data_IF_501665994250
#
_entry.id   IF_501665994250
#
_cell.length_a   1.000
_cell.length_b   1.000
_cell.length_c   1.000
_cell.angle_alpha   90.00
_cell.angle_beta   90.00
_cell.angle_gamma   90.00
#
_symmetry.space_group_name_H-M   'P 1'
#
loop_
_entity.id
_entity.type
_entity.pdbx_description
1 polymer ?
#
# COMPACT_ATOMS: atom_id res chain seq x y z
N UNK A 1 -50.22 34.66 10.15
CA UNK A 1 -49.15 33.60 10.55
C UNK A 1 -49.38 32.61 9.78
N UNK A 2 -48.14 32.09 10.11
CA UNK A 2 -48.22 30.52 9.05
C UNK A 2 -49.11 29.60 9.11
N UNK A 3 -49.92 28.46 7.91
CA UNK A 3 -50.41 28.12 8.68
C UNK A 3 -50.09 25.93 9.24
N UNK A 4 -50.46 25.47 9.70
CA UNK A 4 -49.94 24.42 10.17
C UNK A 4 -49.66 23.46 9.12
N UNK A 5 -50.44 23.54 7.98
CA UNK A 5 -49.71 23.16 6.52
C UNK A 5 -48.41 22.83 6.26
N UNK A 6 -48.20 24.94 6.50
CA UNK A 6 -46.96 25.75 5.95
C UNK A 6 -45.67 24.84 7.04
N UNK A 7 -46.26 25.39 8.25
CA UNK A 7 -45.03 24.72 9.33
C UNK A 7 -44.83 23.03 9.44
N UNK A 8 -45.75 22.30 8.58
CA UNK A 8 -45.51 20.27 8.37
C UNK A 8 -44.47 20.73 7.37
N UNK A 9 -44.60 21.40 5.84
CA UNK A 9 -44.14 21.41 5.25
C UNK A 9 -42.46 21.45 4.89
N UNK A 10 -42.44 22.73 6.02
CA UNK A 10 -41.39 23.31 6.65
C UNK A 10 -40.07 22.23 7.13
N UNK A 11 -40.84 21.39 8.05
CA UNK A 11 -40.32 20.23 9.22
C UNK A 11 -39.93 18.93 8.12
N UNK A 12 -41.12 18.69 7.15
CA UNK A 12 -40.40 17.73 6.00
C UNK A 12 -39.70 18.33 5.26
N UNK A 13 -39.16 19.03 4.83
CA UNK A 13 -38.07 19.46 4.00
C UNK A 13 -36.84 20.05 4.58
N UNK A 14 -37.17 20.47 6.33
CA UNK A 14 -35.85 20.20 7.07
C UNK A 14 -35.34 18.69 7.16
N UNK A 15 -36.38 17.77 7.58
CA UNK A 15 -36.02 16.80 8.18
C UNK A 15 -35.50 15.74 6.39
N UNK A 16 -35.87 16.28 4.98
CA UNK A 16 -35.76 15.54 3.83
C UNK A 16 -34.01 16.50 3.44
N UNK A 17 -33.96 17.20 3.99
CA UNK A 17 -32.20 18.00 3.77
C UNK A 17 -31.18 17.50 4.75
N UNK A 18 -31.72 17.46 6.01
CA UNK A 18 -30.98 16.50 7.07
C UNK A 18 -30.98 15.52 6.61
N UNK A 19 -31.99 14.14 6.21
CA UNK A 19 -31.41 12.94 5.93
C UNK A 19 -30.77 13.02 4.60
N UNK A 20 -30.80 14.11 3.58
CA UNK A 20 -30.10 13.76 2.03
C UNK A 20 -28.71 14.45 3.22
N UNK A 21 -27.99 14.33 3.80
CA UNK A 21 -26.68 14.28 4.56
C UNK A 21 -26.14 12.86 3.87
N UNK A 22 -24.90 13.47 3.32
CA UNK A 22 -23.83 12.07 3.03
C UNK A 22 -23.33 11.33 4.53
N UNK A 23 -23.41 10.53 4.77
CA UNK A 23 -22.94 9.76 5.95
C UNK A 23 -20.96 10.73 6.13
N UNK A 24 -20.96 10.84 7.17
CA UNK A 24 -19.32 11.43 7.81
C UNK A 24 -18.88 10.39 7.76
N UNK A 25 -18.22 10.35 7.12
CA UNK A 25 -16.74 9.25 7.07
C UNK A 25 -15.30 9.66 8.31
N UNK A 26 -15.01 8.50 8.60
CA UNK A 26 -13.60 8.61 9.68
C UNK A 26 -12.88 9.53 8.89
N UNK A 27 -12.67 9.68 7.52
CA UNK A 27 -12.03 10.71 6.76
C UNK A 27 -12.51 11.96 6.93
N UNK A 28 -13.56 11.94 7.01
CA UNK A 28 -14.10 13.99 7.10
C UNK A 28 -13.84 14.16 8.63
N UNK A 29 -14.12 13.26 9.67
CA UNK A 29 -13.91 13.75 11.15
C UNK A 29 -11.91 14.26 11.30
N UNK A 30 -10.88 13.66 10.14
CA UNK A 30 -9.87 13.78 10.54
C UNK A 30 -9.23 14.93 9.59
N UNK A 31 -9.90 15.59 8.68
CA UNK A 31 -9.98 16.40 7.35
C UNK A 31 -9.21 17.87 8.26
N UNK A 32 -9.78 18.17 9.51
CA UNK A 32 -8.99 19.12 9.78
C UNK A 32 -8.70 19.20 11.26
N UNK A 33 -7.79 18.09 11.70
CA UNK A 33 -6.98 17.55 12.68
C UNK A 33 -5.90 18.38 12.77
N UNK A 34 -4.85 18.91 13.73
CA UNK A 34 -3.68 19.44 13.69
C UNK A 34 -2.34 18.50 13.15
N UNK A 35 -2.80 17.35 13.08
CA UNK A 35 -1.66 16.20 12.21
C UNK A 35 -1.99 16.33 10.80
N UNK A 36 -3.00 16.34 10.95
CA UNK A 36 -3.31 16.23 9.03
C UNK A 36 -2.98 17.68 8.41
N UNK A 37 -3.22 18.42 8.90
CA UNK A 37 -3.01 20.04 8.24
C UNK A 37 -1.13 20.22 8.35
N UNK A 38 -0.22 19.66 9.39
CA UNK A 38 1.07 19.40 9.51
C UNK A 38 1.27 18.43 8.23
N UNK A 39 0.84 17.34 8.47
CA UNK A 39 1.20 16.60 7.42
C UNK A 39 1.04 17.23 5.90
N UNK A 40 0.03 17.71 5.68
CA UNK A 40 -0.06 18.80 4.06
C UNK A 40 0.95 19.14 4.33
N UNK A 41 1.57 20.14 4.77
CA UNK A 41 2.30 20.52 4.89
C UNK A 41 3.88 19.77 4.40
N UNK A 42 3.93 19.32 5.05
CA UNK A 42 5.25 18.15 4.94
C UNK A 42 5.51 17.23 3.64
N UNK A 43 3.85 16.90 2.90
CA UNK A 43 4.14 16.74 1.46
C UNK A 43 4.22 17.76 0.72
N UNK A 44 3.76 18.66 0.82
CA UNK A 44 4.12 19.78 -0.09
C UNK A 44 5.58 20.24 -0.58
N UNK A 45 6.37 20.34 1.03
CA UNK A 45 7.61 20.63 1.17
C UNK A 45 8.30 19.05 0.37
N UNK A 46 7.96 18.30 -0.27
CA UNK A 46 8.11 17.34 -1.02
C UNK A 46 7.68 17.32 -2.45
N UNK A 47 7.14 18.03 -2.53
CA UNK A 47 5.94 18.44 -3.96
C UNK A 47 5.07 17.57 -4.53
N UNK A 48 4.11 16.95 -3.38
CA UNK A 48 3.02 16.12 -3.25
C UNK A 48 1.94 17.10 -2.99
N UNK A 49 0.82 17.43 -3.78
CA UNK A 49 -0.22 17.68 -3.32
C UNK A 49 -0.99 16.70 -2.64
N UNK A 50 -1.32 16.85 -1.24
CA UNK A 50 -2.05 16.17 -0.06
C UNK A 50 -3.51 16.61 -0.14
N UNK A 51 -4.67 15.94 -0.57
CA UNK A 51 -5.69 16.25 -0.21
C UNK A 51 -6.32 16.03 1.19
N UNK A 52 -6.57 16.81 1.95
CA UNK A 52 -7.05 16.35 2.87
C UNK A 52 -8.63 16.26 3.61
N UNK A 53 -9.48 16.49 2.24
CA UNK A 53 -10.90 17.09 2.36
C UNK A 53 -11.17 15.95 0.74
N UNK A 54 -12.25 15.40 0.44
CA UNK A 54 -12.63 14.94 -0.39
C UNK A 54 -13.55 15.58 -1.21
N UNK A 55 -13.20 15.64 -2.64
CA UNK A 55 -13.52 16.37 -3.73
C UNK A 55 -12.62 17.78 -3.51
N UNK A 56 -11.75 17.84 -2.77
CA UNK A 56 -10.44 18.87 -3.06
C UNK A 56 -10.30 18.80 -4.70
N UNK A 57 -9.97 20.00 -5.29
CA UNK A 57 -9.57 20.60 -6.87
C UNK A 57 -8.00 20.41 -6.62
N UNK A 58 -7.35 19.54 -7.36
CA UNK A 58 -6.28 19.50 -7.69
C UNK A 58 -5.58 20.29 -8.41
N UNK A 59 -4.45 21.16 -7.95
CA UNK A 59 -4.20 22.26 -8.51
C UNK A 59 -3.34 21.73 -10.05
N UNK A 60 -3.21 22.28 -11.13
CA UNK A 60 -2.64 21.83 -12.28
C UNK A 60 -1.42 21.78 -12.30
N UNK A 61 -0.30 21.96 -11.53
CA UNK A 61 0.85 21.16 -11.47
C UNK A 61 1.06 20.07 -10.60
N UNK A 62 -0.28 19.63 -10.37
CA UNK A 62 -0.38 18.40 -9.03
C UNK A 62 -1.19 16.96 -9.92
N UNK A 63 -1.48 17.44 -11.19
CA UNK A 63 -2.07 16.55 -12.06
C UNK A 63 -2.03 15.56 -12.72
N UNK A 64 -0.62 15.40 -12.47
CA UNK A 64 0.27 14.11 -12.96
C UNK A 64 0.06 12.46 -11.78
N UNK A 65 -0.09 11.88 -11.84
CA UNK A 65 -0.84 10.69 -11.41
C UNK A 65 -0.26 10.42 -10.01
N UNK A 66 1.19 10.58 -10.18
CA UNK A 66 2.08 10.45 -8.13
C UNK A 66 2.66 11.87 -7.81
N UNK A 67 2.28 13.08 -8.27
CA UNK A 67 1.99 14.08 -7.43
C UNK A 67 1.15 14.46 -7.09
N UNK A 68 0.16 13.59 -6.81
CA UNK A 68 -0.84 13.87 -5.52
C UNK A 68 -1.43 12.97 -5.07
N UNK A 69 -2.18 13.14 -3.80
CA UNK A 69 -3.11 11.76 -3.09
C UNK A 69 -3.78 12.55 -2.04
N UNK A 70 -4.60 11.31 -1.35
CA UNK A 70 -5.15 11.63 -0.22
C UNK A 70 -4.90 10.70 0.85
N UNK A 71 -5.25 11.19 1.93
CA UNK A 71 -5.48 10.60 3.19
C UNK A 71 -5.19 9.09 3.09
N UNK A 72 -6.36 8.61 2.05
CA UNK A 72 -6.79 7.26 2.48
C UNK A 72 -6.03 6.14 1.52
N UNK A 73 -5.61 6.96 0.50
CA UNK A 73 -4.29 6.35 -0.31
C UNK A 73 -3.09 6.49 0.12
N UNK A 74 -2.73 7.32 1.21
CA UNK A 74 -1.40 7.31 1.87
C UNK A 74 -0.95 6.49 2.79
N UNK A 75 -2.81 6.35 3.79
CA UNK A 75 -3.33 5.38 4.37
C UNK A 75 -2.72 3.69 3.98
N UNK A 76 -3.67 3.76 2.58
CA UNK A 76 -3.53 2.32 2.28
C UNK A 76 -2.31 1.72 2.13
N UNK A 77 -1.21 2.90 1.30
CA UNK A 77 0.10 2.46 0.74
C UNK A 77 1.40 2.22 2.26
N UNK A 78 1.03 3.10 3.45
CA UNK A 78 1.33 3.18 4.35
C UNK A 78 1.03 1.70 5.13
N UNK A 79 -0.07 1.30 5.41
CA UNK A 79 -0.75 -0.27 5.83
C UNK A 79 0.23 -0.97 4.88
N UNK A 80 0.26 -1.09 3.69
CA UNK A 80 1.27 -2.25 2.71
C UNK A 80 2.63 -2.01 2.63
N UNK A 81 3.12 -0.94 2.74
CA UNK A 81 4.77 -1.00 2.71
C UNK A 81 5.58 -0.81 4.38
N UNK A 82 4.35 0.15 4.94
CA UNK A 82 5.40 0.36 6.54
C UNK A 82 4.67 -1.08 7.57
N UNK A 83 3.92 -1.01 7.46
CA UNK A 83 2.98 -2.21 8.22
C UNK A 83 3.14 -3.84 7.75
N UNK A 84 3.30 -4.12 6.38
CA UNK A 84 3.39 -5.48 5.76
C UNK A 84 2.02 -6.09 6.62
N UNK A 85 0.91 -5.14 5.74
CA UNK A 85 -0.48 -5.65 5.88
C UNK A 85 -0.71 -5.19 4.63
N UNK A 86 -0.88 -6.42 3.50
CA UNK A 86 -0.86 -5.69 1.97
C UNK A 86 -2.27 -5.54 1.66
N UNK A 87 -2.63 -7.15 2.43
CA UNK A 87 -4.13 -7.50 2.01
C UNK A 87 -5.09 -7.01 2.59
N UNK A 88 -5.04 -6.22 4.29
CA UNK A 88 -6.11 -5.69 4.83
C UNK A 88 -6.00 -3.84 4.30
N UNK A 89 -4.96 -3.75 3.72
CA UNK A 89 -4.46 -2.43 3.33
C UNK A 89 -5.59 -2.50 1.92
N UNK A 90 -5.93 -3.27 1.37
CA UNK A 90 -7.16 -3.84 -0.43
C UNK A 90 -8.26 -3.70 0.46
N UNK A 91 -8.50 -5.26 1.48
CA UNK A 91 -9.72 -6.04 1.74
C UNK A 91 -10.40 -4.72 3.04
N UNK A 92 -9.76 -4.41 3.53
CA UNK A 92 -10.42 -3.24 5.09
C UNK A 92 -9.24 -1.90 5.31
N UNK A 93 -9.48 -1.03 4.45
CA UNK A 93 -8.96 0.36 4.68
C UNK A 93 -9.34 0.85 5.95
N UNK A 94 -10.32 0.71 6.53
CA UNK A 94 -11.24 1.11 7.77
C UNK A 94 -10.05 0.86 8.56
N UNK A 95 -8.79 -0.25 8.84
CA UNK A 95 -7.81 -0.87 9.49
C UNK A 95 -6.66 0.85 9.48
N UNK A 96 -6.43 1.47 8.69
CA UNK A 96 -5.94 2.70 8.71
C UNK A 96 -6.48 3.51 9.56
N UNK A 97 -7.78 3.83 10.55
CA UNK A 97 -8.00 4.59 11.39
C UNK A 97 -7.90 3.83 12.86
N UNK A 98 -7.30 2.72 13.02
CA UNK A 98 -6.73 2.14 14.45
C UNK A 98 -5.66 3.00 15.08
N UNK A 99 -5.73 3.49 16.26
CA UNK A 99 -4.72 4.29 16.70
C UNK A 99 -3.01 3.98 16.33
N UNK A 100 -2.68 2.77 16.45
CA UNK A 100 -1.67 2.28 16.05
C UNK A 100 -0.81 2.19 14.85
N UNK A 101 -1.82 2.78 13.83
CA UNK A 101 -1.51 2.96 11.84
C UNK A 101 -1.51 4.42 11.80
N UNK A 102 -2.62 4.99 12.44
CA UNK A 102 -2.32 6.32 11.93
C UNK A 102 -1.76 7.03 13.04
N UNK A 103 -1.34 7.13 14.06
CA UNK A 103 -0.38 7.83 14.70
C UNK A 103 0.88 7.83 14.17
N UNK A 104 1.09 6.67 13.67
CA UNK A 104 2.22 6.64 13.53
C UNK A 104 2.77 7.06 11.82
N UNK A 105 1.89 6.98 11.12
CA UNK A 105 1.72 7.23 9.83
C UNK A 105 1.70 9.36 9.45
N UNK A 106 0.44 9.62 10.53
CA UNK A 106 0.28 11.16 10.40
C UNK A 106 0.62 11.87 11.39
N UNK A 107 1.25 11.56 12.56
CA UNK A 107 1.39 12.12 14.19
C UNK A 107 3.10 11.86 14.16
N UNK A 108 4.13 10.63 13.38
CA UNK A 108 4.98 10.70 13.69
C UNK A 108 6.23 11.51 13.10
N UNK A 109 7.42 11.16 12.72
CA UNK A 109 8.25 12.04 12.06
C UNK A 109 7.42 12.46 10.43
N UNK A 110 6.65 13.45 10.37
CA UNK A 110 6.12 13.87 9.38
C UNK A 110 7.10 13.85 7.88
N UNK A 111 7.86 14.92 8.19
CA UNK A 111 8.99 15.05 7.33
C UNK A 111 9.32 13.23 6.43
N UNK A 112 10.24 12.71 7.48
CA UNK A 112 10.60 11.32 6.81
C UNK A 112 9.24 10.84 6.30
N UNK A 113 8.06 10.36 7.05
CA UNK A 113 7.01 10.05 6.85
C UNK A 113 6.70 10.28 5.08
N UNK A 114 6.65 12.19 4.62
CA UNK A 114 6.38 12.20 3.84
C UNK A 114 7.57 12.20 2.32
N UNK A 115 8.53 11.94 2.66
CA UNK A 115 9.63 11.46 1.68
C UNK A 115 9.31 10.20 1.23
N UNK A 116 9.01 8.98 2.24
CA UNK A 116 8.42 7.67 1.98
C UNK A 116 7.73 7.74 1.32
N UNK A 117 6.45 8.90 1.70
CA UNK A 117 5.03 8.58 1.12
C UNK A 117 5.09 9.18 -0.45
N UNK A 118 6.11 9.91 -0.93
CA UNK A 118 6.84 10.26 -1.97
C UNK A 118 7.01 9.19 -3.09
N UNK A 119 7.92 8.17 -2.38
CA UNK A 119 8.71 7.30 -3.06
C UNK A 119 7.36 6.24 -3.22
N UNK A 120 6.86 5.97 -2.45
CA UNK A 120 5.74 4.80 -2.04
C UNK A 120 4.56 5.32 -3.44
N UNK A 121 4.20 6.82 -3.38
CA UNK A 121 3.46 7.72 -4.54
C UNK A 121 4.27 6.64 -6.17
N UNK A 122 5.57 6.81 -6.19
CA UNK A 122 6.04 6.71 -7.40
C UNK A 122 5.96 5.08 -7.55
N UNK A 123 5.98 4.62 -6.64
CA UNK A 123 6.82 2.82 -6.88
C UNK A 123 4.60 2.29 -6.95
N UNK A 124 4.03 2.94 -6.21
CA UNK A 124 2.12 2.89 -6.83
C UNK A 124 2.05 3.25 -8.50
N UNK A 125 2.58 3.96 -8.76
CA UNK A 125 2.22 4.93 -10.16
C UNK A 125 3.02 3.88 -11.20
N UNK A 126 4.49 3.86 -11.04
CA UNK A 126 5.06 2.43 -11.81
C UNK A 126 4.09 1.36 -12.33
N UNK A 127 3.97 0.39 -10.95
CA UNK A 127 2.68 -0.74 -11.22
C UNK A 127 1.67 -0.60 -11.93
N UNK A 128 1.00 0.86 -11.56
CA UNK A 128 -0.58 0.74 -12.63
C UNK A 128 -0.59 1.15 -14.12
N UNK A 129 0.82 1.56 -14.17
CA UNK A 129 0.65 2.68 -15.76
C UNK A 129 2.20 2.13 -16.51
N UNK A 130 2.97 1.11 -16.03
CA UNK A 130 4.21 0.97 -16.48
C UNK A 130 4.00 -0.33 -16.12
N UNK A 131 4.71 -1.04 -15.07
CA UNK A 131 4.87 -2.83 -14.97
C UNK A 131 3.77 -3.48 -15.81
N UNK A 132 2.28 -2.95 -15.12
CA UNK A 132 1.43 -3.99 -15.30
C UNK A 132 1.09 -4.27 -16.96
N UNK A 133 1.00 -3.55 -17.56
CA UNK A 133 1.02 -3.18 -19.71
C UNK A 133 2.34 -3.90 -19.65
N UNK A 134 3.53 -4.37 -19.30
CA UNK A 134 4.07 -4.54 -19.98
C UNK A 134 4.41 -6.33 -18.97
N UNK A 135 3.93 -6.84 -17.56
CA UNK A 135 3.47 -8.07 -17.63
C UNK A 135 3.01 -8.75 -18.66
N UNK A 136 1.57 -7.95 -18.78
CA UNK A 136 0.76 -8.84 -19.37
C UNK A 136 1.08 -8.88 -20.98
N UNK A 137 1.93 -7.75 -21.64
CA UNK A 137 2.58 -7.91 -22.84
C UNK A 137 3.18 -9.79 -23.13
N UNK A 138 4.34 -9.38 -21.69
CA UNK A 138 5.22 -10.48 -22.23
C UNK A 138 4.85 -11.46 -21.28
N UNK A 139 3.69 -11.49 -20.59
CA UNK A 139 2.84 -13.09 -20.77
C UNK A 139 2.11 -13.60 -21.66
N UNK A 140 1.27 -12.26 -22.21
CA UNK A 140 -0.07 -12.63 -23.42
C UNK A 140 0.25 -14.48 -23.86
N UNK A 141 1.43 -15.03 -24.31
CA UNK A 141 2.18 -16.24 -25.25
C UNK A 141 2.51 -17.21 -24.08
N UNK A 142 2.37 -17.07 -23.01
CA UNK A 142 2.66 -18.06 -22.07
C UNK A 142 1.39 -19.59 -21.91
N UNK A 143 1.75 -20.24 -21.25
CA UNK A 143 1.16 -21.17 -20.84
C UNK A 143 0.42 -20.39 -19.64
N UNK A 144 -1.03 -20.74 -19.07
CA UNK A 144 -1.61 -20.51 -18.08
C UNK A 144 -1.44 -18.37 -18.02
N UNK A 145 -1.00 -17.83 -19.09
CA UNK A 145 -1.30 -16.92 -19.47
C UNK A 145 -2.25 -16.24 -18.53
N UNK A 146 -4.02 -16.45 -18.60
CA UNK A 146 -4.86 -15.82 -17.67
C UNK A 146 -4.82 -15.59 -16.47
N UNK A 147 -4.32 -17.15 -15.97
CA UNK A 147 -4.19 -17.05 -14.47
C UNK A 147 -2.96 -15.92 -13.97
N UNK A 148 -1.75 -15.90 -14.80
CA UNK A 148 -0.56 -15.40 -14.23
C UNK A 148 -0.94 -13.72 -14.25
N UNK A 149 -2.05 -13.36 -15.34
CA UNK A 149 -2.38 -12.62 -16.03
C UNK A 149 -3.01 -11.66 -14.91
N UNK A 150 -4.02 -12.61 -14.18
CA UNK A 150 -5.08 -12.06 -13.15
C UNK A 150 -4.79 -12.28 -11.71
N UNK A 151 -3.05 -12.76 -11.09
CA UNK A 151 -2.70 -12.53 -10.31
C UNK A 151 -2.08 -11.34 -10.10
N UNK A 152 -1.42 -10.89 -11.16
CA UNK A 152 -0.31 -10.20 -11.12
C UNK A 152 -1.52 -8.76 -10.74
N UNK A 153 -2.58 -8.23 -11.59
CA UNK A 153 -3.41 -7.02 -11.51
C UNK A 153 -4.01 -7.56 -10.26
N UNK A 154 -4.23 -8.25 -9.26
CA UNK A 154 -4.77 -8.38 -8.01
C UNK A 154 -3.33 -8.08 -6.77
N UNK A 155 -1.95 -8.33 -7.68
CA UNK A 155 -0.73 -8.38 -7.05
C UNK A 155 -0.47 -6.72 -6.28
N UNK A 156 -0.82 -5.80 -6.58
CA UNK A 156 -0.41 -4.54 -6.42
C UNK A 156 -0.35 -4.31 -5.23
N UNK A 157 -0.41 -4.54 -4.43
CA UNK A 157 -0.25 -4.18 -2.46
C UNK A 157 1.06 -4.75 -1.67
N UNK A 158 0.78 -6.08 -2.72
CA UNK A 158 2.04 -7.19 -2.58
C UNK A 158 3.11 -7.12 -2.95
N UNK A 159 3.27 -6.47 -4.27
CA UNK A 159 4.49 -5.40 -5.06
C UNK A 159 5.06 -4.78 -4.31
N UNK A 160 4.17 -3.79 -3.81
CA UNK A 160 4.62 -2.22 -3.25
C UNK A 160 5.16 -2.67 -1.50
N UNK A 161 4.19 -3.91 -0.88
CA UNK A 161 4.66 -4.13 0.51
C UNK A 161 6.12 -4.92 0.60
N UNK A 162 6.23 -5.82 -0.70
CA UNK A 162 7.42 -6.90 -1.04
C UNK A 162 8.44 -5.52 -1.03
N UNK A 163 8.73 -4.61 -2.54
CA UNK A 163 9.53 -3.92 -3.02
C UNK A 163 9.95 -2.91 -1.35
N UNK A 164 9.42 -2.67 -0.23
CA UNK A 164 9.67 -2.11 1.04
C UNK A 164 10.44 -2.98 1.41
N UNK A 165 9.60 -3.96 1.90
CA UNK A 165 10.29 -5.05 2.77
C UNK A 165 11.90 -5.93 1.97
N UNK A 166 12.03 -5.80 0.44
CA UNK A 166 13.33 -6.22 0.27
C UNK A 166 14.21 -5.00 0.50
N UNK A 167 13.70 -4.02 0.60
CA UNK A 167 14.72 -2.50 0.57
C UNK A 167 15.36 -2.09 1.83
N UNK A 168 14.18 -2.72 3.10
CA UNK A 168 14.42 -2.24 4.51
C UNK A 168 15.64 -3.45 4.76
N UNK A 169 14.99 -5.44 4.04
CA UNK A 169 16.52 -6.27 4.83
C UNK A 169 17.63 -6.01 4.24
N UNK A 170 17.81 -5.14 2.71
CA UNK A 170 19.19 -5.17 1.96
C UNK A 170 19.54 -3.97 2.77
N UNK A 171 18.76 -3.05 3.68
CA UNK A 171 19.71 -1.78 3.91
C UNK A 171 19.97 -2.35 5.42
N UNK A 172 19.73 -3.76 6.05
CA UNK A 172 19.91 -4.32 7.63
C UNK A 172 18.87 -3.68 8.23
N UNK A 173 17.73 -3.03 7.92
CA UNK A 173 16.56 -2.62 9.05
C UNK A 173 15.86 -3.87 9.52
N UNK A 174 15.42 -4.14 8.41
CA UNK A 174 14.97 -6.14 8.80
C UNK A 174 16.25 -6.98 8.68
N UNK A 175 16.54 -7.60 9.72
CA UNK A 175 17.64 -8.42 10.10
C UNK A 175 17.34 -10.33 10.16
N UNK A 176 18.14 -11.32 9.81
CA UNK A 176 17.36 -12.64 10.17
C UNK A 176 16.45 -12.82 11.54
N UNK A 177 17.11 -12.28 12.20
CA UNK A 177 16.67 -12.30 13.75
C UNK A 177 15.18 -12.02 13.72
N UNK A 178 14.95 -11.06 12.96
CA UNK A 178 12.94 -11.06 12.89
C UNK A 178 12.09 -11.67 11.87
N UNK A 179 12.88 -12.99 11.28
CA UNK A 179 12.39 -13.63 10.27
C UNK A 179 11.24 -14.42 10.70
N UNK A 180 12.04 -15.21 11.83
CA UNK A 180 11.25 -16.74 12.30
C UNK A 180 10.25 -15.70 12.97
N UNK A 181 9.71 -14.36 13.36
CA UNK A 181 9.06 -13.45 14.13
C UNK A 181 8.03 -13.12 12.35
N UNK A 182 8.65 -13.20 11.61
CA UNK A 182 7.37 -12.52 10.37
C UNK A 182 7.31 -13.64 9.73
N UNK A 183 7.64 -14.65 9.65
CA UNK A 183 7.20 -15.91 9.02
C UNK A 183 5.90 -17.03 10.06
N UNK A 184 6.49 -16.64 11.18
CA UNK A 184 5.18 -17.10 12.15
C UNK A 184 3.94 -16.81 12.02
N UNK A 185 3.59 -15.20 11.45
CA UNK A 185 2.52 -14.84 10.67
C UNK A 185 1.62 -15.69 9.34
N UNK A 186 2.69 -16.52 8.80
CA UNK A 186 1.92 -17.61 7.42
C UNK A 186 0.91 -18.59 8.21
N UNK A 187 1.49 -18.76 9.48
CA UNK A 187 0.49 -19.83 10.36
C UNK A 187 -0.41 -19.03 11.19
N UNK A 188 -0.30 -17.78 11.43
CA UNK A 188 -1.53 -17.82 12.04
C UNK A 188 -2.34 -16.33 11.37
N UNK A 189 -3.66 -16.87 12.22
CA UNK A 189 -4.66 -15.43 11.04
C UNK A 189 -4.64 -14.55 11.84
N UNK A 190 -3.75 -13.97 12.56
CA UNK A 190 -3.74 -12.70 13.42
C UNK A 190 -2.25 -11.71 12.71
N UNK A 191 -2.22 -11.04 11.37
CA UNK A 191 -1.77 -10.57 10.73
C UNK A 191 -1.40 -9.24 11.93
N UNK A 192 -1.75 -8.81 12.89
CA UNK A 192 -1.71 -8.11 14.15
C UNK A 192 -1.03 -8.41 15.11
N UNK A 193 -0.08 -9.20 15.21
CA UNK A 193 0.96 -9.73 16.59
C UNK A 193 1.69 -8.25 16.47
N UNK A 194 1.87 -8.19 17.94
CA UNK A 194 2.39 -6.67 18.68
C UNK A 194 3.81 -6.81 18.30
N UNK A 195 4.39 -8.00 17.61
CA UNK A 195 5.73 -8.53 17.28
C UNK A 195 5.79 -7.76 16.32
N UNK A 196 5.11 -8.47 15.44
CA UNK A 196 5.34 -7.85 13.84
C UNK A 196 5.13 -6.77 13.73
N UNK A 197 4.42 -5.68 14.51
CA UNK A 197 3.85 -4.01 14.28
C UNK A 197 5.63 -3.54 15.15
N UNK A 198 5.97 -4.45 16.02
CA UNK A 198 7.50 -3.38 16.46
C UNK A 198 8.38 -3.15 15.64
N UNK A 199 8.41 -4.59 14.47
CA UNK A 199 9.36 -4.67 13.69
C UNK A 199 9.28 -3.77 12.60
N UNK A 200 7.73 -3.89 11.48
CA UNK A 200 7.47 -2.92 10.74
C UNK A 200 7.54 -1.52 11.22
N UNK A 201 6.83 -0.77 12.34
CA UNK A 201 6.53 0.45 12.68
C UNK A 201 8.00 0.90 12.92
N UNK A 202 9.29 0.14 13.53
CA UNK A 202 10.56 0.59 12.81
C UNK A 202 10.67 1.36 12.04
N UNK A 203 11.10 2.71 11.99
CA UNK A 203 11.48 3.52 10.73
C UNK A 203 12.33 4.18 11.29
N UNK A 204 13.29 3.75 12.16
CA UNK A 204 14.44 4.78 12.37
C UNK A 204 15.49 4.34 11.37
N UNK A 205 16.02 5.28 10.93
CA UNK A 205 17.21 5.23 9.96
C UNK A 205 16.92 4.71 8.57
N UNK A 206 14.98 4.82 8.71
CA UNK A 206 15.03 4.53 7.26
C UNK A 206 14.31 5.93 6.50
N UNK A 207 15.08 6.49 5.68
CA UNK A 207 15.35 7.27 4.92
C UNK A 207 14.38 7.64 3.39
N UNK A 208 14.68 6.33 2.77
CA UNK A 208 13.47 5.89 1.68
C UNK A 208 13.52 4.53 1.56
N UNK A 209 12.51 3.98 1.01
CA UNK A 209 12.77 2.11 1.13
C UNK A 209 13.88 2.15 0.16
N UNK A 210 13.81 2.40 -0.79
CA UNK A 210 15.02 2.49 -1.75
C UNK A 210 15.71 3.55 -1.75
N UNK A 211 17.51 3.03 -1.95
CA UNK A 211 18.65 3.77 -1.59
C UNK A 211 18.54 5.48 -2.53
N UNK A 212 18.28 6.52 -1.84
CA UNK A 212 18.51 8.09 -2.65
C UNK A 212 18.73 7.80 -3.90
N UNK A 213 20.30 7.53 -3.98
CA UNK A 213 21.11 7.52 -5.59
C UNK A 213 20.79 6.75 -6.27
N UNK A 214 19.96 5.24 -6.05
CA UNK A 214 19.18 4.42 -7.02
C UNK A 214 17.56 5.70 -7.58
N UNK A 215 17.09 6.02 -6.10
CA UNK A 215 15.68 6.96 -6.72
C UNK A 215 16.11 7.85 -7.70
N UNK A 216 17.11 8.55 -7.66
CA UNK A 216 17.68 10.04 -7.93
C UNK A 216 17.98 9.48 -10.01
N UNK A 217 18.35 8.20 -10.04
CA UNK A 217 18.67 7.76 -11.43
C UNK A 217 17.51 6.84 -12.05
N UNK A 218 16.38 7.78 -12.44
CA UNK A 218 14.89 6.96 -13.08
C UNK A 218 14.80 5.42 -13.56
N UNK A 219 15.76 5.22 -14.53
CA UNK A 219 15.97 3.75 -15.16
C UNK A 219 16.84 2.51 -14.29
N UNK A 220 17.50 3.20 -13.62
CA UNK A 220 17.52 2.07 -12.42
C UNK A 220 16.82 1.68 -11.60
N UNK A 221 16.23 2.83 -11.01
CA UNK A 221 14.89 2.65 -10.37
C UNK A 221 13.98 2.07 -11.19
N UNK A 222 13.28 2.06 -11.93
CA UNK A 222 12.57 1.31 -12.60
C UNK A 222 13.13 0.22 -12.89
N UNK A 223 14.42 -0.33 -13.13
CA UNK A 223 14.95 -1.49 -13.65
C UNK A 223 14.86 -2.69 -12.28
N UNK A 224 14.62 -1.59 -10.97
CA UNK A 224 14.74 -2.56 -9.64
C UNK A 224 13.10 -2.73 -9.27
N UNK A 225 12.62 -2.07 -9.77
CA UNK A 225 10.94 -2.20 -9.26
C UNK A 225 10.47 -3.59 -10.42
N UNK A 226 11.07 -3.31 -11.71
CA UNK A 226 10.81 -4.62 -12.61
C UNK A 226 11.17 -5.81 -11.78
N UNK A 227 12.28 -5.70 -11.40
CA UNK A 227 12.52 -7.11 -11.11
C UNK A 227 11.96 -7.54 -9.70
N UNK A 228 12.17 -6.95 -8.71
CA UNK A 228 11.25 -6.82 -7.36
C UNK A 228 10.25 -7.57 -7.66
N UNK A 229 9.22 -7.02 -8.51
CA UNK A 229 7.51 -7.20 -9.04
C UNK A 229 7.78 -8.34 -9.31
N UNK A 230 8.45 -8.60 -10.15
CA UNK A 230 8.46 -10.37 -11.50
C UNK A 230 8.79 -11.26 -10.27
N UNK A 231 9.93 -10.87 -8.90
CA UNK A 231 10.25 -11.89 -8.47
C UNK A 231 9.15 -12.32 -7.06
N UNK A 232 8.46 -11.28 -6.75
CA UNK A 232 7.11 -11.98 -5.51
C UNK A 232 6.15 -11.88 -6.74
N UNK A 233 5.99 -11.56 -8.04
CA UNK A 233 4.12 -12.21 -8.63
C UNK A 233 4.74 -13.98 -8.97
N UNK A 234 6.18 -13.76 -9.23
CA UNK A 234 6.46 -15.23 -9.81
C UNK A 234 6.49 -16.21 -8.61
N UNK A 235 6.97 -15.82 -7.36
CA UNK A 235 6.58 -16.65 -6.39
C UNK A 235 5.38 -16.46 -5.86
N UNK A 236 4.81 -15.10 -5.99
CA UNK A 236 3.16 -15.80 -5.51
C UNK A 236 2.06 -16.83 -6.46
N UNK A 237 2.54 -16.41 -8.12
CA UNK A 237 1.40 -17.61 -9.05
C UNK A 237 1.67 -18.83 -8.10
N UNK A 238 3.34 -19.65 -7.93
CA UNK A 238 3.92 -20.95 -7.62
C UNK A 238 2.91 -20.95 -6.36
N UNK A 239 3.06 -20.24 -4.91
CA UNK A 239 2.59 -20.22 -3.81
C UNK A 239 0.49 -20.63 -4.04
N UNK A 240 0.18 -19.23 -4.92
CA UNK A 240 -1.38 -19.96 -5.34
C UNK A 240 -1.78 -20.98 -6.55
N UNK A 241 -0.94 -21.65 -7.08
CA UNK A 241 -0.69 -22.98 -7.82
C UNK A 241 -1.27 -23.59 -6.89
N UNK A 242 0.02 -24.06 -6.02
CA UNK A 242 -0.07 -24.87 -4.91
C UNK A 242 -1.50 -25.20 -4.21
N UNK A 243 -2.05 -24.14 -3.99
CA UNK A 243 -3.07 -23.56 -3.20
C UNK A 243 -4.87 -24.48 -4.18
N UNK A 244 -4.50 -23.68 -5.69
CA UNK A 244 -5.70 -24.16 -6.07
C UNK A 244 -5.83 -25.48 -6.50
N UNK A 245 -4.30 -26.34 -6.16
CA UNK A 245 -4.77 -28.17 -6.07
C UNK A 245 -6.11 -28.36 -4.94
N UNK A 246 -5.85 -27.51 -4.27
CA UNK A 246 -6.78 -28.18 -2.99
C UNK A 246 -7.81 -27.48 -2.65
N UNK A 247 -8.17 -26.28 -3.41
CA UNK A 247 -9.50 -25.82 -3.37
C UNK A 247 -9.59 -25.02 -5.19
N UNK A 248 -10.01 -25.93 -5.71
CA UNK A 248 -10.67 -25.39 -7.39
C UNK A 248 -11.35 -24.10 -7.36
N UNK A 249 -12.02 -23.58 -6.41
CA UNK A 249 -12.83 -22.79 -5.99
C UNK A 249 -11.99 -21.41 -5.98
N UNK A 250 -10.82 -21.56 -5.66
CA UNK A 250 -9.82 -20.56 -4.97
C UNK A 250 -9.04 -19.63 -6.19
N UNK A 251 -10.34 -18.03 -6.33
CA UNK A 251 -9.22 -17.28 -7.26
C UNK A 251 -8.45 -16.60 -6.51
N UNK A 252 -7.63 -16.08 -7.55
CA UNK A 252 -6.49 -15.08 -7.21
C UNK A 252 -6.65 -13.95 -6.19
N UNK A 253 -7.66 -13.19 -6.61
CA UNK A 253 -8.54 -12.41 -5.65
C UNK A 253 -8.35 -12.55 -4.32
N UNK A 254 -9.17 -13.92 -3.88
CA UNK A 254 -9.69 -14.31 -2.96
C UNK A 254 -8.29 -14.85 -1.73
N UNK A 255 -7.08 -15.18 -2.93
CA UNK A 255 -6.15 -15.62 -2.62
C UNK A 255 -5.47 -14.83 -1.47
N UNK A 256 -5.59 -13.12 -2.50
CA UNK A 256 -4.61 -12.00 -2.06
C UNK A 256 -6.08 -11.31 -1.00
N UNK A 257 -6.51 -11.76 -0.32
CA UNK A 257 -7.47 -11.14 0.55
C UNK A 257 -7.01 -11.81 1.63
N UNK A 258 -5.89 -12.23 1.91
CA UNK A 258 -5.76 -12.99 3.70
C UNK A 258 -4.05 -12.42 3.95
N UNK A 259 -3.45 -11.83 4.44
CA UNK A 259 -1.88 -11.52 4.72
C UNK A 259 -1.19 -12.76 4.95
N UNK A 260 -1.61 -13.45 5.72
CA UNK A 260 -0.81 -14.65 5.94
C UNK A 260 -0.39 -15.66 5.08
N UNK A 261 -1.29 -15.08 3.30
CA UNK A 261 -1.03 -15.91 2.21
C UNK A 261 0.46 -15.15 1.68
N UNK A 262 0.21 -13.62 1.82
CA UNK A 262 1.45 -12.83 1.85
C UNK A 262 2.80 -13.27 2.19
N UNK A 263 2.95 -14.07 3.60
CA UNK A 263 3.48 -14.20 4.14
C UNK A 263 4.49 -15.68 4.27
N UNK A 264 3.30 -16.38 4.39
CA UNK A 264 3.49 -17.76 3.51
C UNK A 264 3.76 -17.74 1.97
N UNK A 265 3.74 -16.67 1.08
CA UNK A 265 4.61 -16.35 0.09
C UNK A 265 5.95 -16.12 0.49
N UNK A 266 6.03 -15.77 1.52
CA UNK A 266 7.98 -14.92 2.02
C UNK A 266 8.54 -16.41 2.64
N UNK A 267 7.72 -16.90 3.07
CA UNK A 267 8.37 -18.18 4.23
C UNK A 267 8.53 -19.18 2.75
N UNK A 268 7.82 -19.52 2.70
CA UNK A 268 7.68 -20.79 1.40
C UNK A 268 9.63 -20.73 0.24
N UNK A 269 9.05 -19.12 0.22
CA UNK A 269 10.51 -19.04 -1.16
C UNK A 269 11.84 -18.33 -0.81
N UNK A 270 11.77 -17.93 0.61
CA UNK A 270 12.46 -17.09 1.20
C UNK A 270 13.91 -17.63 0.47
N UNK A 271 14.66 -18.43 0.37
CA UNK A 271 15.63 -18.92 0.47
C UNK A 271 16.16 -18.80 -1.23
N UNK A 272 14.96 -18.78 -1.91
CA UNK A 272 15.25 -18.06 -3.85
C UNK A 272 14.80 -16.29 -3.51
N UNK A 273 14.08 -15.61 -2.78
CA UNK A 273 13.77 -14.56 -2.89
C UNK A 273 15.03 -13.58 -2.26
N UNK A 274 15.74 -14.36 -0.74
CA UNK A 274 17.18 -13.97 -0.37
C UNK A 274 17.56 -13.69 -1.41
N UNK A 275 18.56 -14.52 -1.66
CA UNK A 275 19.40 -14.56 -3.19
C UNK A 275 18.64 -13.70 -4.06
N UNK A 276 17.58 -13.47 -4.99
CA UNK A 276 17.28 -12.51 -5.80
C UNK A 276 17.34 -11.02 -5.20
N UNK A 277 17.04 -10.69 -4.12
CA UNK A 277 17.41 -9.27 -3.47
C UNK A 277 18.47 -8.88 -3.26
N UNK A 278 19.57 -10.06 -3.05
CA UNK A 278 21.08 -9.73 -2.87
C UNK A 278 21.24 -9.49 -4.26
N UNK A 279 21.25 -9.73 -5.18
CA UNK A 279 21.41 -10.20 -6.86
C UNK A 279 21.22 -8.84 -7.55
N UNK A 280 19.56 -8.34 -7.36
CA UNK A 280 19.09 -7.09 -7.41
C UNK A 280 19.58 -6.04 -7.08
N UNK A 281 19.77 -5.61 -6.24
CA UNK A 281 20.39 -4.49 -5.24
C UNK A 281 21.70 -4.62 -5.29
N UNK A 282 22.87 -5.25 -5.65
CA UNK A 282 23.94 -5.48 -6.25
C UNK A 282 24.52 -5.41 -7.61
N UNK A 283 23.29 -5.96 -8.40
CA UNK A 283 23.39 -5.23 -9.82
C UNK A 283 22.96 -4.03 -10.32
N UNK A 284 22.68 -3.36 -9.53
CA UNK A 284 21.52 -1.54 -9.67
C UNK A 284 22.72 -0.65 -9.17
N UNK A 285 23.14 -1.27 -7.79
CA UNK A 285 23.89 -0.10 -7.18
C UNK A 285 25.47 0.26 -8.14
#
# INVERSE_FOLDING_TARGET
GDTEDEKNAFSLAIAKATNTQKPIKPVDLKANSPEQIRFSQAMRDVGIFYQTKRGETIPRAYKEAFLNSSLVEIGKLGLAAIFQIPCASRSKPSSLYLPQYYEKIFNGNQQQIAKLCRELLYIDYYFRNIYQKKFDRDNASVPSANDRISFAHNARTICIAFAAFASRYHQGNIQNQHLDTIFAAARSDNATDSRLYDIFANLENVSYFIPAAVFNQKDKYDALLDQLFTTIINAGITSFSMASRYDSTLTATNFLKKDKNYYAILDDHWASLRGDIKRIFEGIM
#
